data_IF_688852258411
#
_entry.id   IF_688852258411
#
_cell.length_a   1.000
_cell.length_b   1.000
_cell.length_c   1.000
_cell.angle_alpha   90.00
_cell.angle_beta   90.00
_cell.angle_gamma   90.00
#
_symmetry.space_group_name_H-M   'P 1'
#
loop_
_entity.id
_entity.type
_entity.pdbx_description
1 polymer ?
#
# COMPACT_ATOMS: atom_id res chain seq x y z
N UNK A 1 -22.29 -25.33 17.25
CA UNK A 1 -21.57 -25.93 15.64
C UNK A 1 -20.64 -24.48 16.16
N UNK A 2 -19.47 -24.94 16.46
CA UNK A 2 -18.08 -23.52 16.66
C UNK A 2 -17.96 -24.06 15.15
N UNK A 3 -17.19 -22.74 14.53
CA UNK A 3 -17.12 -22.53 13.08
C UNK A 3 -15.42 -22.03 13.96
N UNK A 4 -14.40 -23.07 13.82
CA UNK A 4 -13.08 -22.96 13.89
C UNK A 4 -12.55 -21.81 12.67
N UNK A 5 -12.56 -20.59 12.93
CA UNK A 5 -11.66 -19.71 11.94
C UNK A 5 -9.99 -19.98 12.17
N UNK A 6 -9.67 -20.97 10.94
CA UNK A 6 -8.11 -21.38 10.84
C UNK A 6 -7.26 -19.75 10.46
N UNK A 7 -6.84 -19.14 11.54
CA UNK A 7 -6.09 -18.24 11.38
C UNK A 7 -4.63 -18.77 10.57
N UNK A 8 -4.91 -18.56 9.52
CA UNK A 8 -3.43 -18.87 8.26
C UNK A 8 -2.41 -17.69 8.95
N UNK A 9 -1.54 -18.11 9.79
CA UNK A 9 -0.42 -16.99 10.08
C UNK A 9 0.24 -17.20 8.81
N UNK A 10 -0.07 -16.29 8.01
CA UNK A 10 1.31 -16.00 6.96
C UNK A 10 2.65 -15.86 7.90
N UNK A 11 3.79 -16.65 8.59
CA UNK A 11 4.86 -16.48 8.81
C UNK A 11 5.48 -15.87 7.26
N UNK A 12 5.46 -14.47 7.21
CA UNK A 12 6.64 -14.09 6.74
C UNK A 12 7.98 -14.67 7.18
N UNK A 13 8.90 -15.21 5.83
CA UNK A 13 9.97 -14.91 6.36
C UNK A 13 10.52 -13.28 6.55
N UNK A 14 11.18 -12.69 7.56
CA UNK A 14 11.74 -11.58 7.58
C UNK A 14 13.11 -12.05 6.89
N UNK A 15 13.53 -11.74 5.74
CA UNK A 15 14.44 -11.93 4.92
C UNK A 15 15.60 -11.04 5.45
N UNK A 16 16.31 -11.80 6.39
CA UNK A 16 17.45 -11.48 7.15
C UNK A 16 18.27 -11.41 6.02
N UNK A 17 18.96 -9.99 5.75
CA UNK A 17 20.28 -10.36 4.41
C UNK A 17 20.99 -9.85 6.01
N UNK A 18 21.62 -10.96 5.68
CA UNK A 18 22.85 -11.27 6.85
C UNK A 18 23.82 -10.48 6.39
N UNK A 19 24.35 -9.11 7.31
CA UNK A 19 25.85 -8.64 7.14
C UNK A 19 25.64 -8.24 8.49
N UNK A 20 26.53 -9.27 9.58
CA UNK A 20 27.63 -8.90 10.74
C UNK A 20 27.51 -7.02 10.48
N UNK A 21 26.21 -6.06 10.87
CA UNK A 21 26.83 -5.16 11.22
C UNK A 21 26.53 -4.47 12.82
N UNK A 22 27.55 -3.57 13.20
CA UNK A 22 27.32 -3.47 14.77
C UNK A 22 26.12 -2.75 15.23
N UNK A 23 25.84 -3.44 16.02
CA UNK A 23 24.27 -2.55 16.64
C UNK A 23 25.18 -1.23 17.28
N UNK A 24 24.55 -0.19 16.58
CA UNK A 24 24.50 0.97 16.80
C UNK A 24 23.35 2.03 17.32
N UNK A 25 23.60 2.84 18.56
CA UNK A 25 22.02 3.44 18.55
C UNK A 25 21.65 4.31 17.46
N UNK A 26 20.29 4.63 17.39
CA UNK A 26 20.68 5.67 16.07
C UNK A 26 21.35 6.75 16.36
N UNK A 27 21.80 7.16 15.36
CA UNK A 27 22.48 8.70 15.27
C UNK A 27 21.42 9.87 14.55
N UNK A 28 21.85 10.78 15.27
CA UNK A 28 21.26 12.18 14.79
C UNK A 28 21.17 12.27 13.22
N UNK A 29 22.02 11.74 12.71
CA UNK A 29 22.08 12.06 11.35
C UNK A 29 21.54 11.29 9.94
N UNK A 30 20.51 10.17 10.74
CA UNK A 30 20.06 9.33 9.64
C UNK A 30 18.24 9.48 9.65
N UNK A 31 18.25 9.27 8.62
CA UNK A 31 16.74 9.41 8.17
C UNK A 31 15.79 8.13 9.02
N UNK A 32 15.50 8.52 10.35
CA UNK A 32 15.19 6.93 10.72
C UNK A 32 12.90 7.28 10.97
N UNK A 33 12.54 6.07 10.38
CA UNK A 33 11.40 6.03 10.36
C UNK A 33 10.73 5.23 10.95
N UNK A 34 9.81 5.31 11.87
CA UNK A 34 8.81 4.61 12.22
C UNK A 34 7.51 4.02 12.36
N UNK A 35 7.14 3.51 11.46
CA UNK A 35 6.04 2.84 11.45
C UNK A 35 5.20 2.12 12.34
N UNK A 36 3.88 2.84 12.97
CA UNK A 36 3.10 2.25 14.21
C UNK A 36 2.35 1.77 13.35
N UNK A 37 1.76 0.34 13.32
CA UNK A 37 0.43 -0.35 12.21
C UNK A 37 0.33 -1.81 12.60
N UNK A 38 -0.17 -2.24 11.53
CA UNK A 38 -0.10 -3.96 10.95
C UNK A 38 0.34 -4.01 9.91
N UNK A 39 -0.17 -5.31 9.38
CA UNK A 39 0.14 -5.44 7.62
C UNK A 39 0.08 -4.64 6.90
N UNK A 40 -0.41 -3.37 6.95
CA UNK A 40 -0.73 -2.20 5.72
C UNK A 40 0.15 -1.19 6.18
N UNK A 41 1.20 -0.97 7.20
CA UNK A 41 2.23 -0.59 6.99
C UNK A 41 3.86 -1.35 6.43
N UNK A 42 3.26 -2.66 6.76
CA UNK A 42 4.49 -3.63 6.05
C UNK A 42 4.51 -3.02 4.17
N UNK A 43 3.40 -3.70 3.93
CA UNK A 43 2.90 -3.20 2.58
C UNK A 43 3.16 -1.65 2.04
N UNK A 44 3.01 -0.80 2.50
CA UNK A 44 3.17 1.01 2.67
C UNK A 44 5.10 1.30 2.43
N UNK A 45 5.57 0.74 3.00
CA UNK A 45 6.96 0.83 3.31
C UNK A 45 7.64 -0.52 2.77
N UNK A 46 7.28 -1.61 1.92
CA UNK A 46 7.59 -2.12 1.29
C UNK A 46 8.95 -1.71 0.69
N UNK A 47 8.79 -0.82 -0.75
CA UNK A 47 9.67 -0.55 -1.41
C UNK A 47 10.53 0.90 -0.62
N UNK A 48 9.88 1.23 0.08
CA UNK A 48 10.80 2.74 0.90
C UNK A 48 12.25 2.51 0.95
N UNK A 49 12.69 1.32 1.60
CA UNK A 49 14.24 1.53 1.74
C UNK A 49 14.93 1.85 0.14
N UNK A 50 14.28 0.77 -0.66
CA UNK A 50 14.73 1.08 -2.14
C UNK A 50 14.79 2.42 -2.58
N UNK A 51 13.62 2.78 -2.72
CA UNK A 51 13.18 4.41 -2.88
C UNK A 51 14.56 5.99 -2.08
N UNK A 52 14.55 5.11 -0.67
CA UNK A 52 15.85 6.01 -0.04
C UNK A 52 17.02 5.94 -0.88
N UNK A 53 17.53 4.04 -1.48
CA UNK A 53 19.12 4.08 -2.48
C UNK A 53 19.04 5.14 -3.11
N UNK A 54 17.62 4.68 -4.42
CA UNK A 54 17.50 5.15 -5.39
C UNK A 54 17.94 7.01 -5.35
N UNK A 55 17.61 7.74 -4.16
CA UNK A 55 17.58 9.10 -4.10
C UNK A 55 18.97 9.30 -3.85
N UNK A 56 19.75 8.42 -3.73
CA UNK A 56 21.47 8.75 -3.03
C UNK A 56 21.53 8.55 -1.56
N UNK A 57 20.53 8.28 -1.02
CA UNK A 57 20.65 7.73 1.02
C UNK A 57 21.26 6.25 0.91
N UNK A 58 22.77 6.66 1.29
CA UNK A 58 23.25 5.16 1.53
C UNK A 58 22.70 3.97 2.62
N UNK A 59 22.87 3.14 2.57
CA UNK A 59 22.45 2.43 3.43
C UNK A 59 22.50 2.12 5.21
N UNK A 60 23.87 2.41 5.54
CA UNK A 60 24.06 2.85 6.66
C UNK A 60 23.41 4.42 7.34
N UNK A 61 22.62 5.21 6.52
CA UNK A 61 22.62 6.67 6.39
C UNK A 61 20.84 6.44 7.06
N UNK A 62 20.10 5.63 6.91
CA UNK A 62 18.74 5.39 7.11
C UNK A 62 18.56 4.35 8.30
N UNK A 63 17.28 4.30 8.65
CA UNK A 63 16.81 3.36 9.52
C UNK A 63 15.01 3.23 9.20
N UNK A 64 14.10 2.12 8.91
CA UNK A 64 12.99 2.36 8.81
C UNK A 64 12.69 0.56 9.20
N UNK A 65 11.68 1.19 10.11
CA UNK A 65 11.06 0.15 11.22
C UNK A 65 9.41 -0.32 11.16
N UNK A 66 8.84 -1.26 11.07
CA UNK A 66 7.93 -1.42 11.45
C UNK A 66 7.23 -2.09 13.08
N UNK A 67 6.66 -1.35 13.74
CA UNK A 67 5.78 -2.22 14.29
C UNK A 67 5.05 -2.60 14.17
N UNK A 68 4.62 -3.79 14.57
CA UNK A 68 2.98 -3.93 13.62
C UNK A 68 2.59 -5.41 14.17
N UNK A 69 1.10 -5.62 14.22
CA UNK A 69 0.56 -6.16 14.96
C UNK A 69 -0.57 -6.54 14.04
N UNK A 70 -0.88 -8.25 13.80
CA UNK A 70 -1.73 -8.31 12.22
C UNK A 70 -3.10 -8.18 12.93
N UNK A 71 -3.79 -7.07 12.17
CA UNK A 71 -4.78 -6.23 11.97
C UNK A 71 -5.20 -5.28 13.31
N UNK A 72 -4.01 -4.86 14.07
CA UNK A 72 -4.03 -4.04 15.06
C UNK A 72 -4.65 -2.54 14.88
N UNK A 73 -5.61 -2.02 15.87
CA UNK A 73 -6.25 -0.73 15.73
C UNK A 73 -4.97 0.21 16.62
N UNK A 74 -5.93 1.43 16.77
CA UNK A 74 -5.09 2.67 17.03
C UNK A 74 -5.49 2.39 18.86
N UNK A 75 -6.52 1.27 18.88
CA UNK A 75 -7.01 1.42 20.81
C UNK A 75 -6.10 -0.14 21.10
N UNK A 76 -5.59 -0.56 20.30
CA UNK A 76 -4.78 -2.23 20.38
C UNK A 76 -3.62 -1.56 20.76
N UNK A 77 -2.89 -0.62 19.97
CA UNK A 77 -1.76 0.31 20.48
C UNK A 77 -1.42 1.38 21.54
N UNK A 78 -2.42 1.61 21.93
CA UNK A 78 -2.70 2.39 23.09
C UNK A 78 -3.18 1.52 24.20
N UNK A 79 -3.20 0.78 24.25
CA UNK A 79 -3.20 -0.33 25.51
C UNK A 79 -2.34 -0.77 25.54
N UNK A 80 -1.08 -1.19 24.73
CA UNK A 80 -0.06 -2.17 24.51
C UNK A 80 0.91 -1.10 25.13
N UNK A 81 1.19 0.24 24.92
CA UNK A 81 1.57 1.18 25.28
C UNK A 81 1.16 1.35 26.84
N UNK A 82 -0.21 1.53 27.20
CA UNK A 82 -0.48 1.53 28.98
C UNK A 82 0.02 0.97 29.37
N UNK A 83 -0.35 -0.64 28.96
CA UNK A 83 0.63 -1.89 30.11
C UNK A 83 1.91 -1.99 29.76
N UNK A 84 2.35 -1.13 29.13
CA UNK A 84 4.33 -1.05 28.64
C UNK A 84 4.85 -2.88 28.33
N UNK A 85 3.91 -3.46 27.35
CA UNK A 85 3.80 -4.17 27.02
C UNK A 85 4.89 -4.63 25.61
N UNK A 86 5.89 -5.51 25.83
CA UNK A 86 6.86 -5.79 24.73
C UNK A 86 6.18 -5.71 23.37
N UNK A 87 6.83 -4.93 21.86
CA UNK A 87 6.64 -5.38 20.67
C UNK A 87 7.09 -6.92 20.20
N UNK A 88 5.69 -7.40 19.96
CA UNK A 88 5.83 -8.80 19.74
C UNK A 88 6.43 -8.95 18.11
N UNK A 89 6.13 -7.92 17.17
CA UNK A 89 6.65 -7.72 15.97
C UNK A 89 7.00 -6.51 15.77
N UNK A 90 8.72 -6.30 15.98
CA UNK A 90 9.26 -5.11 15.42
C UNK A 90 10.29 -5.62 13.87
N UNK A 91 9.47 -5.48 12.96
CA UNK A 91 10.07 -5.58 11.30
C UNK A 91 11.60 -4.37 10.79
N UNK A 92 12.51 -4.96 10.80
CA UNK A 92 13.06 -4.06 10.22
C UNK A 92 13.06 -4.16 8.27
N UNK A 93 12.60 -2.96 8.06
CA UNK A 93 12.54 -2.65 6.21
C UNK A 93 13.71 -2.59 5.62
N UNK A 94 14.70 -1.79 6.22
CA UNK A 94 15.67 -1.82 6.01
C UNK A 94 16.72 -0.64 6.34
N UNK A 95 17.88 -0.06 6.24
CA UNK A 95 18.91 0.73 6.65
C UNK A 95 19.41 -0.36 7.99
N UNK A 96 20.13 1.18 8.96
CA UNK A 96 20.65 0.71 10.33
C UNK A 96 20.18 -0.51 11.13
N UNK A 97 20.60 -0.85 11.55
CA UNK A 97 19.61 -2.18 13.04
C UNK A 97 20.07 -1.48 14.20
N UNK A 98 18.10 -1.78 14.62
CA UNK A 98 18.33 -1.20 16.03
C UNK A 98 19.11 -2.31 17.04
N UNK A 99 19.33 -1.98 18.33
CA UNK A 99 19.95 -2.94 19.25
C UNK A 99 19.09 -4.43 19.64
N UNK A 100 19.44 -5.30 19.35
CA UNK A 100 18.66 -6.76 19.73
C UNK A 100 18.38 -7.33 21.27
N UNK A 101 16.86 -6.39 20.80
CA UNK A 101 16.68 -6.48 22.62
C UNK A 101 14.70 -6.76 22.13
N UNK A 102 13.79 -6.50 23.46
CA UNK A 102 13.07 -6.96 23.41
C UNK A 102 11.84 -5.45 23.82
N UNK A 103 11.36 -4.23 22.70
CA UNK A 103 10.99 -3.24 22.61
C UNK A 103 9.97 -2.70 23.30
N UNK A 104 9.61 -2.19 24.31
CA UNK A 104 8.23 -1.43 24.65
C UNK A 104 8.24 -0.48 23.32
N UNK A 105 6.87 0.54 23.33
CA UNK A 105 6.81 1.25 22.31
C UNK A 105 7.45 2.75 23.11
N UNK A 106 7.32 2.89 24.78
CA UNK A 106 8.26 4.08 24.97
C UNK A 106 9.38 3.98 25.37
N UNK A 107 10.08 3.15 24.83
CA UNK A 107 11.86 2.66 24.77
C UNK A 107 12.07 2.88 23.26
N UNK A 108 11.25 2.44 22.38
CA UNK A 108 11.02 2.71 20.90
C UNK A 108 10.91 4.09 20.09
N UNK A 109 10.35 4.38 21.33
CA UNK A 109 9.80 6.58 21.04
C UNK A 109 10.81 6.81 21.09
N UNK A 110 11.91 6.60 22.57
CA UNK A 110 13.06 7.25 22.76
C UNK A 110 14.57 7.22 21.88
N UNK A 111 14.49 6.30 20.96
CA UNK A 111 15.19 6.51 19.78
C UNK A 111 15.01 7.80 19.20
N UNK A 112 15.85 8.32 18.56
CA UNK A 112 15.72 9.91 17.71
C UNK A 112 15.23 9.58 16.12
N UNK A 113 13.64 9.49 16.00
CA UNK A 113 12.80 9.14 15.22
C UNK A 113 12.55 10.33 14.65
N UNK A 114 13.02 10.37 13.03
CA UNK A 114 12.31 11.60 12.19
C UNK A 114 11.19 11.56 12.26
N UNK A 115 10.60 10.52 11.86
CA UNK A 115 9.22 10.40 11.49
C UNK A 115 8.49 9.33 12.02
N UNK A 116 7.57 9.75 12.30
CA UNK A 116 6.27 8.29 13.36
C UNK A 116 4.98 8.41 12.39
N UNK A 117 5.00 7.13 11.86
CA UNK A 117 3.45 6.74 11.00
C UNK A 117 2.71 6.06 11.69
N UNK A 118 1.31 6.79 11.83
CA UNK A 118 0.66 5.87 12.39
C UNK A 118 -0.53 5.66 11.60
N UNK A 119 -1.88 4.37 11.91
CA UNK A 119 -2.91 4.04 10.94
C UNK A 119 -3.67 3.43 11.56
N UNK A 120 -5.08 3.48 11.16
CA UNK A 120 -5.95 2.46 11.55
C UNK A 120 -5.85 1.10 11.19
N UNK A 121 -6.75 0.52 11.91
CA UNK A 121 -7.04 -1.22 10.94
C UNK A 121 -7.91 -0.86 10.07
N UNK A 122 -7.48 -1.57 8.39
CA UNK A 122 -8.36 -1.80 7.61
C UNK A 122 -10.53 -1.82 8.22
N UNK A 123 -10.12 -2.66 8.87
CA UNK A 123 -11.83 -3.12 9.66
C UNK A 123 -12.64 -1.72 10.54
N UNK A 124 -11.57 -0.68 10.65
CA UNK A 124 -11.80 0.26 11.04
C UNK A 124 -11.93 1.35 10.60
N UNK A 125 -10.86 1.72 9.69
CA UNK A 125 -10.57 3.36 9.17
C UNK A 125 -11.55 3.99 8.37
N UNK A 126 -13.14 3.12 8.59
CA UNK A 126 -14.33 4.32 7.67
C UNK A 126 -14.63 4.34 8.73
N UNK A 127 -14.58 3.86 10.48
CA UNK A 127 -15.49 3.95 11.68
C UNK A 127 -14.80 5.46 12.55
N UNK A 128 -15.53 6.29 12.24
CA UNK A 128 -14.81 7.59 12.97
C UNK A 128 -14.53 7.06 14.46
N UNK A 129 -16.01 6.75 15.32
CA UNK A 129 -15.77 6.12 16.91
C UNK A 129 -14.69 5.47 17.57
N UNK A 130 -14.17 4.74 16.08
CA UNK A 130 -13.05 3.97 16.45
C UNK A 130 -11.05 4.49 16.12
N UNK A 131 -11.92 5.84 15.74
CA UNK A 131 -10.42 6.80 16.42
C UNK A 131 -10.44 7.79 17.59
N UNK A 132 -11.25 7.68 18.02
CA UNK A 132 -11.66 8.73 19.60
C UNK A 132 -11.92 7.56 20.65
N UNK A 133 -11.00 7.94 21.67
CA UNK A 133 -9.67 8.76 21.83
C UNK A 133 -8.51 8.50 21.09
N UNK A 134 -8.40 7.56 20.70
CA UNK A 134 -6.85 6.57 20.27
C UNK A 134 -6.21 7.47 19.49
N UNK A 135 -6.42 8.45 18.58
CA UNK A 135 -5.79 9.00 17.39
C UNK A 135 -5.22 10.26 17.59
N UNK A 136 -6.13 10.77 19.06
CA UNK A 136 -5.49 11.70 19.80
C UNK A 136 -3.97 11.56 20.72
N UNK A 137 -4.63 10.33 21.47
CA UNK A 137 -4.11 9.62 22.67
C UNK A 137 -2.95 9.20 21.79
N UNK A 138 -2.54 8.68 20.77
CA UNK A 138 -1.22 8.28 20.43
C UNK A 138 -0.59 9.34 19.92
N UNK A 139 -0.94 10.69 19.10
CA UNK A 139 -0.22 11.36 18.68
C UNK A 139 0.21 11.92 20.00
N UNK A 140 -0.49 12.80 21.49
CA UNK A 140 0.27 12.62 22.00
C UNK A 140 1.24 11.59 23.06
N UNK A 141 1.35 10.30 22.88
CA UNK A 141 1.97 9.71 23.13
C UNK A 141 3.40 10.12 22.45
N UNK A 142 3.24 9.89 20.89
CA UNK A 142 4.51 10.30 20.42
C UNK A 142 5.17 11.13 20.64
N UNK A 143 4.27 12.49 21.30
CA UNK A 143 5.04 13.61 21.51
C UNK A 143 5.70 14.00 22.23
N UNK A 144 5.21 12.88 23.70
CA UNK A 144 5.71 12.35 25.06
C UNK A 144 6.90 11.92 24.98
N UNK A 145 7.19 11.07 24.09
CA UNK A 145 8.04 9.73 24.16
C UNK A 145 9.44 9.88 23.41
N UNK A 146 9.08 10.73 22.49
CA UNK A 146 9.78 11.12 21.52
C UNK A 146 11.35 11.93 21.81
N UNK A 147 12.52 11.16 21.42
CA UNK A 147 13.71 12.08 21.77
C UNK A 147 13.87 12.88 21.13
N UNK A 148 12.93 13.43 19.57
CA UNK A 148 13.38 14.49 18.80
C UNK A 148 12.03 15.24 18.98
N UNK A 149 12.24 16.16 19.88
CA UNK A 149 10.92 17.03 19.72
C UNK A 149 9.95 17.93 18.60
N UNK A 150 11.44 17.56 17.42
CA UNK A 150 10.44 18.19 16.02
C UNK A 150 10.37 16.90 15.34
N UNK A 151 9.83 15.63 16.00
CA UNK A 151 9.89 14.37 15.30
C UNK A 151 8.25 14.74 14.70
N UNK A 152 8.31 14.44 13.20
CA UNK A 152 6.73 14.52 12.19
C UNK A 152 6.39 13.16 12.19
N UNK A 153 4.99 13.87 12.72
CA UNK A 153 4.02 12.73 12.63
C UNK A 153 3.12 13.02 11.36
N UNK A 154 3.13 11.36 10.92
CA UNK A 154 2.47 11.11 9.88
C UNK A 154 1.09 10.08 9.75
N UNK A 155 0.06 10.28 9.59
CA UNK A 155 -0.79 9.18 9.69
C UNK A 155 -0.95 8.83 7.89
N UNK A 156 -1.00 7.01 7.66
CA UNK A 156 -1.54 7.09 6.26
C UNK A 156 -3.28 6.66 6.50
N UNK A 157 -3.80 7.78 5.44
CA UNK A 157 -4.88 7.12 4.49
C UNK A 157 -4.88 5.81 3.99
N UNK A 158 -5.29 5.16 4.58
CA UNK A 158 -5.18 3.27 4.32
C UNK A 158 -5.97 3.28 2.81
N UNK A 159 -5.83 1.93 1.93
CA UNK A 159 -7.01 1.48 0.80
C UNK A 159 -7.86 0.87 1.17
N UNK A 160 -9.05 1.08 0.41
CA UNK A 160 -10.30 0.01 0.65
C UNK A 160 -9.68 -1.00 0.26
N UNK A 161 -10.67 -2.13 0.76
CA UNK A 161 -10.68 -3.67 0.61
C UNK A 161 -11.56 -3.99 -0.79
N UNK A 162 -11.09 -5.22 -1.37
CA UNK A 162 -12.01 -5.26 -2.14
C UNK A 162 -13.28 -5.92 -1.81
N UNK A 163 -13.46 -6.35 -0.33
CA UNK A 163 -14.73 -7.19 0.14
C UNK A 163 -15.53 -6.22 0.67
N UNK A 164 -15.35 -4.88 0.43
CA UNK A 164 -16.33 -3.86 1.03
C UNK A 164 -17.82 -3.81 1.02
N UNK A 165 -18.60 -4.48 1.69
CA UNK A 165 -19.91 -4.07 1.24
C UNK A 165 -20.58 -3.50 0.45
N UNK A 166 -20.10 -2.29 0.32
CA UNK A 166 -20.90 -0.99 -0.76
C UNK A 166 -19.47 -0.54 -1.37
N UNK A 167 -19.25 -1.18 -2.43
CA UNK A 167 -18.30 -0.63 -3.30
C UNK A 167 -18.43 0.48 -4.14
N UNK A 168 -18.88 0.21 -4.42
CA UNK A 168 -19.72 1.20 -5.79
C UNK A 168 -18.42 1.05 -7.45
N UNK A 169 -18.55 1.67 -8.27
CA UNK A 169 -17.09 1.55 -9.14
C UNK A 169 -15.74 1.18 -8.31
N UNK A 170 -15.27 0.45 -8.95
CA UNK A 170 -13.59 0.44 -8.44
C UNK A 170 -13.91 0.09 -7.04
N UNK A 171 -14.71 0.29 -6.00
CA UNK A 171 -14.41 0.13 -4.66
C UNK A 171 -15.05 1.89 -4.19
N UNK A 172 -14.97 2.72 -5.28
CA UNK A 172 -15.05 4.28 -4.89
C UNK A 172 -15.80 4.30 -3.38
N UNK A 173 -17.09 3.68 -3.29
CA UNK A 173 -17.85 4.26 -1.94
C UNK A 173 -16.78 4.03 -0.79
N UNK A 174 -16.34 2.68 -0.34
CA UNK A 174 -15.00 2.10 0.36
C UNK A 174 -14.13 3.15 0.99
N UNK A 175 -13.49 3.65 -0.70
CA UNK A 175 -12.59 4.93 -0.32
C UNK A 175 -13.46 6.28 0.08
N UNK A 176 -14.16 6.74 -0.19
CA UNK A 176 -14.91 7.68 0.45
C UNK A 176 -15.04 7.86 1.68
N UNK A 177 -15.39 6.85 1.78
CA UNK A 177 -15.80 6.50 3.48
C UNK A 177 -14.93 6.65 4.29
N UNK A 178 -13.92 5.97 3.79
CA UNK A 178 -11.96 6.16 4.50
C UNK A 178 -11.54 7.81 4.63
N UNK A 179 -12.04 8.62 3.30
CA UNK A 179 -11.43 9.99 3.45
C UNK A 179 -11.80 10.57 4.34
N UNK A 180 -13.70 10.69 4.24
CA UNK A 180 -14.53 11.68 5.18
C UNK A 180 -14.45 11.15 6.51
N UNK A 181 -13.42 9.82 6.53
CA UNK A 181 -13.42 9.81 7.97
C UNK A 181 -12.22 10.23 8.50
N UNK A 182 -11.12 10.10 7.86
CA UNK A 182 -9.51 10.27 8.19
C UNK A 182 -9.48 12.16 8.03
N UNK A 183 -10.09 12.61 7.09
CA UNK A 183 -10.08 13.94 6.82
C UNK A 183 -11.06 14.49 8.21
N UNK A 184 -11.93 14.25 8.50
CA UNK A 184 -12.83 14.78 9.62
C UNK A 184 -12.12 14.38 11.15
N UNK A 185 -11.18 13.51 11.32
CA UNK A 185 -10.68 13.23 12.78
C UNK A 185 -9.25 14.01 12.64
N UNK A 186 -8.51 13.93 11.38
CA UNK A 186 -7.13 14.76 11.40
C UNK A 186 -7.41 16.12 11.96
N UNK A 187 -8.49 16.70 11.40
CA UNK A 187 -9.16 18.49 11.32
C UNK A 187 -8.83 18.45 13.01
N UNK A 188 -9.56 17.50 13.60
CA UNK A 188 -9.85 17.38 14.83
C UNK A 188 -8.48 17.26 15.96
N UNK A 189 -7.74 15.95 15.67
CA UNK A 189 -6.30 16.12 16.38
C UNK A 189 -5.30 17.25 15.76
N UNK A 190 -5.69 18.14 14.31
CA UNK A 190 -4.42 18.87 13.89
C UNK A 190 -3.09 18.32 13.40
N UNK A 191 -3.66 16.85 12.75
CA UNK A 191 -2.76 16.37 11.91
C UNK A 191 -2.90 16.53 10.24
N UNK A 192 -1.60 17.27 10.26
CA UNK A 192 -1.59 18.16 8.81
C UNK A 192 -1.09 17.29 7.26
N UNK A 193 -0.16 16.06 8.17
CA UNK A 193 1.06 15.34 7.47
C UNK A 193 0.46 13.87 6.89
N UNK A 194 -0.56 13.64 6.13
CA UNK A 194 -1.70 12.58 5.25
C UNK A 194 -0.75 12.20 4.09
N UNK A 195 -0.37 10.90 4.24
CA UNK A 195 0.24 9.47 3.23
C UNK A 195 -1.43 9.22 2.53
N UNK A 196 -1.03 9.75 1.30
CA UNK A 196 -2.74 9.03 0.49
C UNK A 196 -2.56 8.20 -0.31
N UNK A 197 -2.04 7.13 0.79
CA UNK A 197 -2.13 5.86 0.23
C UNK A 197 -3.60 5.04 -0.27
N UNK A 198 -4.38 5.65 0.27
CA UNK A 198 -5.74 4.63 -0.17
C UNK A 198 -6.21 5.78 -1.37
N UNK A 199 -5.94 7.13 -1.68
CA UNK A 199 -5.96 7.65 -2.80
C UNK A 199 -5.34 7.55 -4.09
N UNK A 200 -4.12 7.06 -3.42
CA UNK A 200 -3.29 6.89 -5.06
C UNK A 200 -3.87 5.46 -5.40
N UNK A 201 -4.00 4.27 -4.44
CA UNK A 201 -4.80 3.25 -5.25
C UNK A 201 -6.13 3.69 -5.62
N UNK A 202 -6.76 3.90 -5.25
CA UNK A 202 -7.67 4.19 -6.08
C UNK A 202 -7.79 5.49 -7.01
N UNK A 203 -7.01 6.23 -7.46
CA UNK A 203 -6.67 6.87 -8.67
C UNK A 203 -6.25 5.18 -9.82
N UNK A 204 -5.31 4.63 -9.54
CA UNK A 204 -5.16 3.54 -9.99
C UNK A 204 -6.02 2.86 -10.31
N UNK A 205 -6.85 2.23 -9.19
CA UNK A 205 -8.04 1.24 -10.03
C UNK A 205 -9.28 1.73 -11.31
N UNK A 206 -8.74 3.49 -11.19
CA UNK A 206 -9.39 3.54 -12.20
C UNK A 206 -8.96 3.82 -13.91
N UNK A 207 -7.13 3.14 -13.79
CA UNK A 207 -6.92 2.68 -14.73
C UNK A 207 -6.55 1.21 -15.32
N UNK A 208 -6.10 1.59 -16.44
CA UNK A 208 -5.82 0.27 -17.19
C UNK A 208 -4.81 -1.03 -16.17
N UNK A 209 -4.01 -0.19 -15.69
CA UNK A 209 -3.39 -0.85 -14.24
C UNK A 209 -4.20 -1.39 -13.47
N UNK A 210 -5.88 -1.12 -12.99
CA UNK A 210 -6.44 -2.15 -12.32
C UNK A 210 -6.45 -3.53 -12.32
N UNK A 211 -6.36 -4.32 -11.66
CA UNK A 211 -6.55 -5.98 -11.00
C UNK A 211 -8.08 -6.35 -11.14
N UNK A 212 -8.13 -7.62 -11.13
CA UNK A 212 -9.64 -8.33 -10.89
C UNK A 212 -9.82 -8.34 -9.14
N UNK A 213 -8.69 -8.04 -8.52
CA UNK A 213 -8.74 -8.14 -7.02
C UNK A 213 -8.56 -6.43 -6.51
N UNK A 214 -8.52 -5.14 -7.31
CA UNK A 214 -8.52 -3.92 -6.95
C UNK A 214 -7.24 -3.44 -6.64
N UNK A 215 -6.26 -4.11 -7.03
CA UNK A 215 -4.72 -4.15 -6.96
C UNK A 215 -4.37 -4.29 -5.37
N UNK A 216 -5.05 -5.66 -5.24
CA UNK A 216 -4.33 -6.50 -3.95
C UNK A 216 -4.30 -7.54 -4.68
N UNK A 217 -3.67 -8.50 -3.55
CA UNK A 217 -2.91 -10.20 -3.52
C UNK A 217 -3.79 -10.93 -3.08
N UNK A 218 -5.20 -10.16 -2.29
CA UNK A 218 -6.07 -11.19 -1.48
C UNK A 218 -7.49 -10.88 -1.38
N UNK A 219 -7.26 -9.50 -2.02
CA UNK A 219 -8.83 -8.61 -1.26
C UNK A 219 -8.44 -7.31 -0.56
N UNK A 220 -6.99 -7.54 0.33
CA UNK A 220 -6.52 -6.56 1.37
C UNK A 220 -5.45 -5.92 1.06
N UNK A 221 -4.55 -6.57 1.36
CA UNK A 221 -3.32 -6.37 0.74
C UNK A 221 -3.03 -5.74 -0.43
N UNK A 222 -2.27 -4.92 -0.43
CA UNK A 222 -1.02 -4.44 -1.71
C UNK A 222 -0.80 -5.46 -2.39
N UNK A 223 -1.22 -5.28 -3.98
CA UNK A 223 -0.81 -5.99 -4.90
C UNK A 223 0.84 -5.90 -4.65
N UNK A 224 2.00 -7.29 -4.80
CA UNK A 224 3.38 -6.89 -5.64
C UNK A 224 3.49 -5.89 -7.10
N UNK A 225 4.50 -4.80 -7.41
CA UNK A 225 4.25 -4.44 -7.91
C UNK A 225 4.09 -3.18 -8.26
N UNK A 226 3.39 -2.60 -9.17
CA UNK A 226 2.81 -1.02 -9.03
C UNK A 226 1.90 -1.04 -7.97
N UNK A 227 1.03 -1.66 -7.18
CA UNK A 227 0.53 -1.45 -6.32
C UNK A 227 1.14 -1.26 -4.56
N UNK A 228 2.58 -1.82 -4.36
CA UNK A 228 3.26 -1.39 -3.35
C UNK A 228 4.30 -0.25 -3.65
N UNK A 229 4.94 -0.53 -4.73
CA UNK A 229 5.91 0.78 -5.21
C UNK A 229 4.99 2.10 -5.27
N UNK A 230 3.73 2.62 -5.94
CA UNK A 230 2.73 3.77 -6.03
C UNK A 230 2.78 3.85 -4.52
N UNK A 231 2.28 3.33 -3.50
CA UNK A 231 2.17 3.38 -2.28
C UNK A 231 3.64 4.35 -1.51
N UNK A 232 4.79 2.87 -1.45
CA UNK A 232 6.18 3.36 -1.23
C UNK A 232 6.25 4.89 -1.60
N UNK A 233 6.45 5.66 -3.04
CA UNK A 233 6.31 6.78 -3.48
C UNK A 233 5.43 7.43 -2.69
N UNK A 234 4.21 7.39 -2.40
CA UNK A 234 3.87 8.40 -1.45
C UNK A 234 3.81 8.51 -0.23
N UNK A 235 4.56 7.44 0.07
CA UNK A 235 5.56 7.62 1.60
C UNK A 235 6.62 8.39 1.22
N UNK A 236 7.50 8.02 0.24
CA UNK A 236 8.38 8.85 -0.24
C UNK A 236 8.17 10.19 -0.19
N UNK A 237 7.87 10.60 -1.30
CA UNK A 237 6.97 12.00 -0.95
C UNK A 237 6.51 12.94 -0.52
N UNK A 238 5.77 11.88 0.43
CA UNK A 238 5.46 12.71 2.19
C UNK A 238 6.21 12.70 3.11
N UNK A 239 6.98 12.05 3.17
CA UNK A 239 7.92 11.80 4.55
C UNK A 239 9.67 12.12 4.34
N UNK A 240 9.88 11.48 3.39
CA UNK A 240 10.81 11.19 3.05
C UNK A 240 11.44 12.88 2.29
N UNK A 241 10.98 12.79 0.88
CA UNK A 241 11.73 14.12 0.15
C UNK A 241 11.24 15.58 1.03
N UNK A 242 10.81 15.92 2.56
CA UNK A 242 11.07 16.62 3.33
C UNK A 242 12.79 16.61 3.81
N UNK A 243 12.91 15.54 3.94
CA UNK A 243 14.33 15.44 4.58
C UNK A 243 15.83 15.41 3.58
N UNK A 244 15.43 14.63 2.32
CA UNK A 244 16.30 14.31 1.12
C UNK A 244 16.76 16.03 0.32
N UNK A 245 15.06 16.33 0.34
CA UNK A 245 14.83 17.61 -1.11
C UNK A 245 14.92 16.61 -2.02
N UNK A 246 14.61 15.68 -2.31
CA UNK A 246 14.59 15.14 -4.02
C UNK A 246 13.33 14.49 -4.12
N UNK A 247 12.96 14.57 -5.16
CA UNK A 247 11.34 13.73 -5.66
C UNK A 247 11.92 12.23 -6.32
N UNK A 248 11.16 11.55 -5.57
CA UNK A 248 10.97 9.96 -6.84
C UNK A 248 10.65 9.75 -7.93
N UNK A 249 9.69 11.15 -7.99
CA UNK A 249 8.96 11.25 -9.20
C UNK A 249 9.22 12.07 -10.25
N UNK A 250 10.64 12.58 -10.34
CA UNK A 250 11.44 13.29 -11.03
C UNK A 250 12.48 12.50 -12.06
N UNK A 251 12.72 11.07 -11.73
CA UNK A 251 13.31 10.18 -12.76
C UNK A 251 12.26 8.81 -12.91
N UNK A 252 12.93 8.64 -13.94
CA UNK A 252 12.41 6.86 -14.16
C UNK A 252 12.70 6.27 -13.11
N UNK A 253 11.85 5.27 -12.73
CA UNK A 253 11.94 3.55 -11.65
C UNK A 253 13.30 3.19 -12.04
N UNK A 254 14.08 2.51 -10.79
CA UNK A 254 15.55 1.89 -11.50
C UNK A 254 15.45 0.68 -11.78
N UNK A 255 16.18 0.38 -12.02
CA UNK A 255 15.78 -1.47 -12.58
C UNK A 255 16.11 -2.30 -11.97
N UNK A 256 16.35 -1.78 -10.65
CA UNK A 256 16.28 -2.61 -9.60
C UNK A 256 14.59 -2.81 -9.18
N UNK A 257 14.11 -1.40 -8.95
CA UNK A 257 12.53 -1.54 -8.75
C UNK A 257 11.53 -2.12 -9.60
N UNK A 258 12.21 -2.16 -11.14
CA UNK A 258 11.14 -2.79 -12.14
C UNK A 258 11.60 -4.47 -11.96
N UNK A 259 12.78 -5.15 -11.58
CA UNK A 259 13.57 -6.15 -11.45
C UNK A 259 12.92 -7.25 -10.02
N UNK A 260 12.56 -6.77 -8.90
CA UNK A 260 12.03 -6.59 -7.67
C UNK A 260 10.62 -7.49 -7.75
N UNK A 261 10.62 -7.88 -8.59
CA UNK A 261 8.63 -8.85 -9.00
C UNK A 261 8.99 -10.07 -8.56
N UNK A 262 8.18 -10.85 -7.58
CA UNK A 262 7.90 -12.20 -7.52
C UNK A 262 7.20 -12.43 -8.13
N UNK A 263 7.48 -13.90 -8.84
CA UNK A 263 6.61 -14.30 -10.11
C UNK A 263 5.41 -14.86 -9.17
N UNK A 264 4.53 -13.77 -8.81
CA UNK A 264 3.15 -14.66 -7.79
C UNK A 264 1.70 -14.00 -8.64
N UNK A 265 0.99 -14.85 -8.55
CA UNK A 265 -0.54 -14.26 -8.81
C UNK A 265 -0.65 -13.15 -8.56
N UNK A 266 -1.08 -11.81 -9.41
CA UNK A 266 -1.47 -10.75 -9.33
C UNK A 266 -0.65 -10.11 -9.12
N UNK A 267 0.59 -9.81 -9.36
CA UNK A 267 1.98 -8.70 -9.88
C UNK A 267 1.48 -8.49 -10.84
N UNK A 268 1.52 -6.96 -10.97
CA UNK A 268 1.59 -5.93 -11.97
C UNK A 268 2.46 -5.30 -12.35
N UNK A 269 3.82 -5.68 -13.07
CA UNK A 269 5.03 -5.74 -13.37
C UNK A 269 4.72 -3.26 -13.45
N UNK A 270 6.02 -3.11 -12.91
CA UNK A 270 6.61 -1.59 -12.98
C UNK A 270 7.25 -1.87 -14.32
N UNK A 271 7.11 -0.97 -15.84
CA UNK A 271 7.24 -0.75 -17.06
C UNK A 271 7.72 0.20 -17.58
N UNK A 272 8.64 0.46 -18.25
CA UNK A 272 8.41 1.73 -19.34
C UNK A 272 7.63 2.19 -19.72
N UNK A 273 6.24 1.39 -19.93
CA UNK A 273 5.53 2.11 -20.60
C UNK A 273 4.24 2.72 -19.52
N UNK A 274 4.71 1.94 -18.31
CA UNK A 274 3.38 2.17 -17.30
C UNK A 274 3.43 2.97 -15.74
N UNK A 275 4.57 3.26 -15.76
CA UNK A 275 5.71 4.40 -14.56
C UNK A 275 5.26 5.20 -14.61
N UNK A 276 4.69 6.26 -15.98
CA UNK A 276 4.12 7.39 -15.72
C UNK A 276 2.59 7.71 -15.27
N UNK A 277 2.16 6.62 -15.73
CA UNK A 277 0.55 6.56 -15.27
C UNK A 277 0.76 6.57 -13.75
N UNK A 278 1.60 5.92 -13.00
CA UNK A 278 1.86 5.55 -11.46
C UNK A 278 1.93 7.00 -10.86
N UNK A 279 3.27 7.28 -11.66
CA UNK A 279 3.67 9.14 -11.34
C UNK A 279 2.39 9.58 -11.13
N UNK A 280 1.49 10.13 -12.53
CA UNK A 280 0.26 10.89 -12.12
C UNK A 280 -0.84 10.63 -10.82
N UNK A 281 -0.79 9.62 -10.92
CA UNK A 281 -2.04 9.06 -9.94
C UNK A 281 -1.39 9.45 -8.12
N UNK A 282 0.04 9.45 -7.87
CA UNK A 282 0.67 9.79 -6.90
C UNK A 282 0.67 11.23 -7.15
N UNK A 283 1.22 12.10 -8.10
CA UNK A 283 1.55 13.30 -8.33
C UNK A 283 0.10 13.83 -7.66
N UNK A 284 -1.24 13.56 -8.34
CA UNK A 284 -2.56 14.00 -8.28
C UNK A 284 -2.99 13.49 -6.91
N UNK A 285 -2.40 12.73 -6.31
CA UNK A 285 -3.23 12.42 -4.71
C UNK A 285 -2.06 13.32 -3.92
N UNK A 286 -1.36 13.25 -3.95
CA UNK A 286 -0.36 14.13 -2.95
C UNK A 286 -0.70 15.86 -3.53
N UNK A 287 -1.13 16.29 -4.36
CA UNK A 287 -2.01 17.40 -4.33
C UNK A 287 -3.01 17.61 -4.04
N UNK A 288 -4.26 16.78 -3.48
CA UNK A 288 -5.02 16.41 -3.05
C UNK A 288 -5.41 15.26 -2.67
N UNK A 289 -5.22 14.69 -1.25
CA UNK A 289 -5.21 13.62 -0.37
C UNK A 289 -6.71 12.74 -0.77
N UNK A 290 -7.95 14.02 -0.36
CA UNK A 290 -8.95 13.47 -0.16
C UNK A 290 -9.76 13.54 -1.30
N UNK A 291 -9.20 13.71 -3.17
CA UNK A 291 -10.04 13.53 -4.04
C UNK A 291 -9.03 13.12 -4.77
N UNK A 292 -10.61 12.50 -5.81
CA UNK A 292 -9.97 11.78 -6.73
C UNK A 292 -9.49 12.29 -8.42
N UNK A 293 -8.25 12.23 -8.87
CA UNK A 293 -8.05 12.70 -10.10
C UNK A 293 -9.52 12.54 -11.39
N UNK A 294 -10.05 13.76 -11.78
CA UNK A 294 -10.37 13.67 -12.57
C UNK A 294 -10.80 12.54 -14.27
N UNK A 295 -11.38 11.73 -14.60
CA UNK A 295 -11.51 10.72 -15.24
C UNK A 295 -10.52 11.16 -16.73
N UNK A 296 -11.19 12.41 -16.77
CA UNK A 296 -10.42 12.89 -17.91
C UNK A 296 -9.31 13.30 -18.26
N UNK A 297 -8.86 13.83 -16.75
CA UNK A 297 -6.90 13.84 -16.92
C UNK A 297 -5.93 12.62 -17.29
N UNK A 298 -7.08 11.19 -17.54
CA UNK A 298 -5.80 10.31 -17.84
C UNK A 298 -6.11 10.43 -19.34
N UNK A 299 -4.95 10.06 -20.08
CA UNK A 299 -4.89 9.54 -21.67
C UNK A 299 -5.35 8.88 -21.84
N UNK A 300 -6.99 9.19 -22.44
CA UNK A 300 -8.05 8.19 -22.92
C UNK A 300 -7.12 6.68 -23.61
N UNK A 301 -7.44 5.66 -23.28
CA UNK A 301 -6.70 4.36 -24.18
C UNK A 301 -7.66 4.48 -25.30
N UNK A 302 -8.16 5.68 -25.91
CA UNK A 302 -9.41 5.70 -27.20
C UNK A 302 -8.30 5.99 -27.91
N UNK A 303 -6.97 6.93 -27.77
CA UNK A 303 -6.10 6.81 -28.84
C UNK A 303 -5.23 5.89 -29.28
N UNK A 304 -5.17 5.00 -28.82
CA UNK A 304 -4.30 3.72 -29.01
C UNK A 304 -5.04 2.94 -29.83
N UNK A 305 -6.80 2.57 -30.03
CA UNK A 305 -7.33 1.89 -30.13
C UNK A 305 -7.98 2.56 -31.35
N UNK A 306 -7.68 3.62 -31.85
CA UNK A 306 -8.28 4.24 -33.08
C UNK A 306 -7.33 3.45 -34.47
N UNK A 307 -6.13 2.71 -34.31
CA UNK A 307 -5.42 2.30 -35.65
C UNK A 307 -5.74 0.58 -35.25
N UNK A 308 -6.25 0.30 -34.03
CA UNK A 308 -6.22 -1.44 -34.13
C UNK A 308 -7.89 -1.70 -34.93
N UNK A 309 -7.80 -2.17 -35.96
CA UNK A 309 -8.77 -2.54 -36.78
C UNK A 309 -9.66 -3.35 -36.02
N UNK A 310 -11.20 -3.15 -36.10
CA UNK A 310 -11.99 -3.54 -35.42
C UNK A 310 -11.39 -5.44 -35.25
N UNK A 311 -11.24 -5.90 -34.14
CA UNK A 311 -11.30 -7.58 -33.81
C UNK A 311 -12.25 -8.11 -34.08
N UNK A 312 -12.50 -8.38 -35.86
CA UNK A 312 -13.27 -9.83 -35.91
C UNK A 312 -13.67 -10.48 -35.30
N UNK A 313 -15.00 -10.85 -34.62
CA UNK A 313 -14.87 -11.84 -33.57
C UNK A 313 -14.71 -13.03 -34.57
N UNK A 314 -14.04 -13.86 -34.40
CA UNK A 314 -14.05 -15.36 -35.12
C UNK A 314 -14.82 -15.83 -34.99
N UNK A 315 -15.70 -16.00 -36.12
CA UNK A 315 -17.36 -16.80 -36.55
C UNK A 315 -17.19 -17.84 -35.65
N UNK A 316 -18.00 -18.37 -34.92
CA UNK A 316 -18.32 -19.68 -34.52
C UNK A 316 -19.25 -20.53 -35.51
N UNK A 317 -18.73 -21.58 -35.25
CA UNK A 317 -19.72 -22.72 -35.84
C UNK A 317 -19.58 -24.28 -35.06
N UNK A 318 -20.78 -24.90 -34.91
CA UNK A 318 -21.02 -26.47 -34.46
C UNK A 318 -19.91 -27.00 -35.24
N UNK A 319 -20.41 -28.15 -34.83
CA UNK A 319 -19.07 -29.42 -35.61
C UNK A 319 -19.55 -29.68 -36.77
N UNK A 320 -20.99 -29.17 -37.55
CA UNK A 320 -21.52 -29.54 -38.80
C UNK A 320 -21.79 -28.48 -39.10
N UNK A 321 -20.49 -27.47 -39.06
CA UNK A 321 -20.21 -26.18 -39.84
C UNK A 321 -21.48 -24.93 -39.77
N UNK A 322 -22.40 -25.06 -38.93
CA UNK A 322 -23.28 -24.14 -38.78
C UNK A 322 -23.23 -22.99 -37.94
N UNK A 323 -23.05 -21.78 -38.45
CA UNK A 323 -22.71 -20.92 -37.85
C UNK A 323 -23.47 -20.19 -36.52
N UNK A 324 -22.87 -19.91 -35.48
CA UNK A 324 -23.55 -19.46 -34.19
C UNK A 324 -23.40 -18.24 -33.87
N UNK A 325 -24.61 -17.82 -33.49
CA UNK A 325 -24.53 -16.43 -33.08
C UNK A 325 -23.64 -16.65 -31.49
N UNK A 326 -23.42 -18.01 -30.57
CA UNK A 326 -22.84 -17.82 -29.00
C UNK A 326 -22.38 -18.82 -29.74
N UNK A 327 -21.34 -19.27 -28.80
CA UNK A 327 -21.41 -20.80 -28.09
C UNK A 327 -22.34 -22.22 -27.82
N UNK A 328 -22.24 -22.90 -28.28
CA UNK A 328 -23.41 -24.30 -27.90
C UNK A 328 -23.05 -24.82 -26.92
N UNK A 329 -23.45 -25.47 -26.14
CA UNK A 329 -22.81 -26.26 -25.26
C UNK A 329 -22.04 -27.65 -25.88
N UNK A 330 -21.15 -28.23 -25.64
CA UNK A 330 -20.28 -29.16 -26.21
C UNK A 330 -18.86 -28.04 -26.97
N UNK A 331 -18.90 -29.17 -28.41
CA UNK A 331 -17.57 -28.59 -28.95
C UNK A 331 -17.95 -27.43 -30.17
N UNK A 332 -17.53 -26.30 -30.36
CA UNK A 332 -17.81 -25.39 -31.17
C UNK A 332 -16.08 -25.03 -31.69
N UNK A 333 -16.49 -24.94 -33.00
CA UNK A 333 -15.16 -24.16 -34.05
C UNK A 333 -14.99 -23.01 -33.99
N UNK A 334 -14.23 -22.33 -33.44
CA UNK A 334 -14.16 -20.81 -33.02
C UNK A 334 -12.43 -20.55 -33.65
N UNK A 335 -12.31 -19.85 -34.81
CA UNK A 335 -11.24 -19.41 -35.61
C UNK A 335 -10.79 -20.67 -36.37
N UNK A 336 -10.74 -21.50 -36.77
CA UNK A 336 -10.57 -22.93 -37.07
C UNK A 336 -9.92 -24.10 -36.22
N UNK A 337 -10.02 -23.50 -34.47
CA UNK A 337 -9.83 -24.51 -33.73
C UNK A 337 -11.09 -25.05 -32.79
N UNK A 338 -10.97 -26.17 -32.31
CA UNK A 338 -12.14 -26.84 -31.63
C UNK A 338 -11.94 -26.34 -30.28
N UNK A 339 -13.04 -25.67 -29.73
CA UNK A 339 -13.56 -25.26 -28.36
C UNK A 339 -14.42 -25.72 -27.57
N UNK A 340 -14.47 -26.47 -26.40
CA UNK A 340 -15.19 -27.41 -25.60
C UNK A 340 -16.29 -26.29 -24.92
N UNK A 341 -17.34 -26.05 -24.42
CA UNK A 341 -17.95 -25.24 -23.90
C UNK A 341 -19.09 -25.91 -22.81
N UNK A 342 -18.43 -26.25 -21.50
CA UNK A 342 -19.89 -26.68 -20.75
C UNK A 342 -21.00 -26.38 -20.76
N UNK A 343 -21.89 -27.43 -20.48
CA UNK A 343 -22.89 -26.92 -20.09
C UNK A 343 -23.32 -26.44 -18.44
N UNK A 344 -23.61 -25.25 -18.87
CA UNK A 344 -24.36 -24.62 -17.77
C UNK A 344 -25.50 -24.86 -16.76
N UNK A 345 -25.38 -25.54 -15.70
CA UNK A 345 -26.06 -25.89 -14.72
C UNK A 345 -26.75 -25.11 -13.82
#
# INVERSE_FOLDING_TARGET
MRLLFLLLIFLFPCLNYGQEGQTRNLQEKHFNILFIGNSYSLDASADLPRLLVDMGVAENEYCVYCAVQAGASLDYWWKVYQQGEEIENLCQMGGTKLADHAWTLAELLHEPWDVVVLQQASAQSNQLKSYRPYLQNMVDMVRRESAKPDVTIAFQLTWSKYFSADKGPYGTNGWRSIVETVQQISDEVGLTTIIPSGTVIQNLRRTDLNSSLYLTRDGVHLAYGVAQYAVALACYETICRPLTGKSALDAPPSDAAKALQPDHKGVIPITDDNYKMIYECVRAAMANPYELISPDAFPSPQSAQRNAAPRQRSPIYDIHGRLLRYRAPGINIVGGKKVFTPLRH
#
